data_IF_230307745317
#
_entry.id   IF_230307745317
#
_cell.length_a   1.000
_cell.length_b   1.000
_cell.length_c   1.000
_cell.angle_alpha   90.00
_cell.angle_beta   90.00
_cell.angle_gamma   90.00
#
_symmetry.space_group_name_H-M   'P 1'
#
loop_
_entity.id
_entity.type
_entity.pdbx_description
1 polymer ?
#
# COMPACT_ATOMS: atom_id res chain seq x y z
N UNK A 1 -1.01 -6.50 -1.17
CA UNK A 1 -1.90 -7.50 -1.30
C UNK A 1 -3.38 -7.87 -0.19
N UNK A 2 -2.64 -8.31 0.63
CA UNK A 2 -3.06 -8.94 2.67
C UNK A 2 -3.93 -7.46 2.73
N UNK A 3 -2.89 -6.33 2.98
CA UNK A 3 -3.42 -5.62 3.27
C UNK A 3 -4.86 -4.61 3.00
N UNK A 4 -5.11 -4.82 1.74
CA UNK A 4 -6.20 -4.20 0.71
C UNK A 4 -7.41 -4.95 1.09
N UNK A 5 -7.34 -6.07 1.22
CA UNK A 5 -8.50 -7.14 1.65
C UNK A 5 -9.27 -6.58 2.83
N UNK A 6 -8.18 -6.60 4.11
CA UNK A 6 -8.73 -5.92 5.12
C UNK A 6 -9.14 -4.42 5.21
N UNK A 7 -8.66 -3.65 4.18
CA UNK A 7 -8.86 -2.10 4.03
C UNK A 7 -10.69 -2.20 3.40
N UNK A 8 -10.47 -3.11 2.22
CA UNK A 8 -12.39 -3.38 1.71
C UNK A 8 -12.83 -3.50 2.49
N UNK A 9 -12.52 -5.04 3.60
CA UNK A 9 -13.50 -5.30 4.67
C UNK A 9 -13.61 -3.99 5.97
N UNK A 10 -13.35 -3.49 5.86
CA UNK A 10 -13.45 -2.36 7.34
C UNK A 10 -14.31 -1.21 6.58
N UNK A 11 -13.98 -1.07 5.32
CA UNK A 11 -14.87 0.02 4.83
C UNK A 11 -16.14 0.02 4.56
N UNK A 12 -16.33 -1.45 3.88
CA UNK A 12 -17.76 -2.28 3.50
C UNK A 12 -18.61 -2.40 5.08
N UNK A 13 -17.85 -2.69 6.11
CA UNK A 13 -18.45 -2.72 7.44
C UNK A 13 -18.50 -1.60 8.24
N UNK A 14 -17.85 -0.68 8.39
CA UNK A 14 -18.41 0.61 8.65
C UNK A 14 -19.39 1.34 8.12
N UNK A 15 -19.23 1.78 6.51
CA UNK A 15 -19.57 2.34 5.78
C UNK A 15 -20.95 1.74 5.31
N UNK A 16 -21.12 0.86 5.08
CA UNK A 16 -21.60 -0.38 3.65
C UNK A 16 -21.02 -0.06 2.32
N UNK A 17 -20.13 0.63 2.56
CA UNK A 17 -19.29 0.74 1.15
C UNK A 17 -19.34 -0.56 0.41
N UNK A 18 -19.99 -1.01 -1.20
CA UNK A 18 -19.89 -1.58 -1.81
C UNK A 18 -18.83 -1.73 -3.11
N UNK A 19 -17.75 -2.15 -2.65
CA UNK A 19 -16.64 -1.95 -4.13
C UNK A 19 -16.80 -2.74 -5.00
N UNK A 20 -17.07 -2.26 -6.38
CA UNK A 20 -16.73 -3.06 -7.66
C UNK A 20 -15.71 -4.75 -7.59
N UNK A 21 -16.39 -5.54 -7.83
CA UNK A 21 -15.18 -6.78 -8.12
C UNK A 21 -14.76 -6.59 -8.99
N UNK A 22 -15.04 -5.97 -10.52
CA UNK A 22 -14.20 -5.74 -11.14
C UNK A 22 -13.22 -5.03 -11.12
N UNK A 23 -12.99 -3.92 -9.83
CA UNK A 23 -11.85 -3.43 -9.51
C UNK A 23 -11.43 -3.82 -8.72
N UNK A 24 -11.60 -4.55 -7.99
CA UNK A 24 -10.80 -5.37 -7.13
C UNK A 24 -9.99 -6.48 -8.05
N UNK A 25 -10.24 -7.06 -8.87
CA UNK A 25 -9.88 -7.99 -9.58
C UNK A 25 -8.14 -7.25 -10.50
N UNK A 26 -8.61 -5.81 -10.87
CA UNK A 26 -7.69 -5.36 -11.89
C UNK A 26 -6.51 -5.26 -10.69
N UNK A 27 -6.88 -4.89 -9.36
CA UNK A 27 -5.58 -5.08 -7.78
C UNK A 27 -5.10 -6.07 -7.87
N UNK A 28 -5.70 -7.09 -8.19
CA UNK A 28 -5.31 -8.77 -7.82
C UNK A 28 -3.77 -9.13 -8.98
N UNK A 29 -4.48 -8.71 -10.63
CA UNK A 29 -3.94 -8.90 -11.27
C UNK A 29 -2.80 -8.24 -11.18
N UNK A 30 -2.62 -7.09 -10.88
CA UNK A 30 -1.47 -5.85 -10.91
C UNK A 30 -0.47 -6.28 -10.41
N UNK A 31 -1.02 -6.74 -8.71
CA UNK A 31 -0.22 -6.90 -7.37
C UNK A 31 0.16 -8.85 -7.97
N UNK A 32 0.22 -9.15 -8.21
CA UNK A 32 0.45 -10.63 -9.00
C UNK A 32 1.53 -10.50 -10.17
N UNK A 33 0.90 -9.60 -11.06
CA UNK A 33 2.48 -9.34 -12.10
C UNK A 33 3.43 -8.48 -11.04
N UNK A 34 3.70 -7.78 -10.02
CA UNK A 34 4.53 -6.98 -9.62
C UNK A 34 5.05 -7.93 -8.70
N UNK A 35 4.45 -9.22 -7.85
CA UNK A 35 5.19 -9.62 -7.42
C UNK A 35 6.40 -10.78 -8.28
N UNK A 36 5.98 -10.87 -9.23
CA UNK A 36 6.90 -12.05 -9.90
C UNK A 36 8.13 -11.09 -10.79
N UNK A 37 8.16 -10.03 -10.59
CA UNK A 37 9.75 -9.13 -10.54
C UNK A 37 10.60 -8.88 -9.47
N UNK A 38 9.47 -9.36 -7.93
CA UNK A 38 10.73 -9.58 -7.02
C UNK A 38 11.60 -10.79 -7.37
N UNK A 39 11.42 -11.56 -7.56
CA UNK A 39 12.05 -12.95 -7.95
C UNK A 39 13.58 -12.78 -8.61
N UNK A 40 13.38 -11.18 -9.17
CA UNK A 40 14.27 -10.49 -10.46
C UNK A 40 15.32 -9.86 -9.45
N UNK A 41 14.78 -9.54 -7.99
CA UNK A 41 15.44 -8.24 -7.57
C UNK A 41 16.83 -8.38 -6.83
N UNK A 42 17.63 -7.37 -7.10
CA UNK A 42 19.11 -7.54 -6.92
C UNK A 42 19.48 -6.84 -5.52
N UNK A 43 19.24 -8.43 -4.05
CA UNK A 43 19.09 -7.70 -2.99
C UNK A 43 20.99 -8.17 -2.92
N UNK A 44 21.53 -7.08 -1.96
CA UNK A 44 22.76 -7.57 -1.73
C UNK A 44 22.42 -8.39 -0.18
N UNK A 45 23.57 -9.90 -0.52
CA UNK A 45 23.57 -10.34 0.83
C UNK A 45 24.23 -9.90 2.32
N UNK A 46 23.47 -10.54 2.89
CA UNK A 46 23.61 -10.13 4.60
C UNK A 46 25.04 -10.57 4.78
N UNK A 47 25.92 -9.71 5.35
CA UNK A 47 27.49 -10.42 6.01
C UNK A 47 27.77 -11.23 6.98
N UNK A 48 26.46 -11.25 7.41
CA UNK A 48 26.11 -12.44 8.55
C UNK A 48 25.05 -13.46 7.95
N UNK A 49 24.85 -14.72 8.39
CA UNK A 49 24.34 -16.08 8.16
C UNK A 49 23.24 -15.58 8.92
N UNK A 50 22.16 -15.34 7.73
CA UNK A 50 20.46 -15.10 8.69
C UNK A 50 19.89 -16.07 8.31
N UNK A 51 19.30 -16.48 9.48
CA UNK A 51 18.38 -18.11 9.90
C UNK A 51 17.03 -17.52 9.71
N UNK A 52 16.39 -18.05 9.08
CA UNK A 52 14.91 -18.34 8.59
C UNK A 52 14.16 -17.90 10.17
N UNK A 53 13.70 -16.41 10.26
CA UNK A 53 13.47 -15.93 11.51
C UNK A 53 11.52 -15.39 11.24
N UNK A 54 11.23 -16.24 11.08
CA UNK A 54 9.74 -16.27 10.73
C UNK A 54 8.75 -15.57 11.87
N UNK A 55 9.10 -15.66 12.66
CA UNK A 55 8.47 -14.68 13.87
C UNK A 55 8.68 -13.50 13.30
N UNK A 56 9.97 -12.89 13.65
CA UNK A 56 10.08 -11.74 13.32
C UNK A 56 9.71 -10.93 11.92
N UNK A 57 10.16 -11.82 10.72
CA UNK A 57 8.97 -11.62 9.56
C UNK A 57 7.31 -11.12 9.42
N UNK A 58 6.79 -12.15 9.88
CA UNK A 58 5.71 -11.65 10.48
C UNK A 58 5.09 -10.67 11.47
N UNK A 59 5.51 -10.89 12.16
CA UNK A 59 5.45 -9.59 13.33
C UNK A 59 5.54 -8.21 12.15
N UNK A 60 6.91 -7.86 11.73
CA UNK A 60 6.78 -7.23 10.48
C UNK A 60 5.96 -6.93 9.50
N UNK A 61 5.61 -8.05 9.11
CA UNK A 61 4.72 -8.09 8.43
C UNK A 61 3.00 -7.66 8.90
N UNK A 62 2.61 -8.14 9.75
CA UNK A 62 1.32 -7.87 10.65
C UNK A 62 1.19 -6.30 10.75
N UNK A 63 2.17 -5.66 11.39
CA UNK A 63 2.05 -4.26 12.18
C UNK A 63 1.90 -3.49 10.90
N UNK A 64 3.51 -4.07 9.70
CA UNK A 64 3.12 -2.73 8.40
C UNK A 64 1.96 -3.15 7.26
N UNK A 65 1.13 -4.37 7.95
CA UNK A 65 -0.12 -4.78 6.87
C UNK A 65 -1.39 -3.93 7.96
N UNK A 66 -1.12 -3.90 8.65
CA UNK A 66 -2.62 -3.29 10.07
C UNK A 66 -2.11 -1.66 9.95
N UNK A 67 -1.02 -1.16 9.76
CA UNK A 67 -0.39 0.53 9.60
C UNK A 67 -1.47 0.92 8.03
N UNK A 68 -1.16 -0.14 7.21
CA UNK A 68 -2.04 0.21 5.66
C UNK A 68 -3.21 0.36 5.54
N UNK A 69 -3.48 -0.74 6.30
CA UNK A 69 -5.31 -0.96 6.53
C UNK A 69 -5.58 0.16 7.19
N UNK A 70 -5.02 0.54 8.14
CA UNK A 70 -5.91 2.16 8.81
C UNK A 70 -5.88 3.48 8.20
N UNK A 71 -4.20 3.56 7.26
CA UNK A 71 -4.82 4.71 6.76
C UNK A 71 -5.14 4.99 5.69
N UNK A 72 -5.65 3.53 5.29
CA UNK A 72 -6.36 3.53 4.18
C UNK A 72 -8.18 4.10 4.32
N UNK A 73 -8.50 3.20 5.77
CA UNK A 73 -10.20 3.54 6.72
C UNK A 73 -9.99 4.99 6.73
N UNK A 74 -8.79 5.79 7.17
CA UNK A 74 -8.68 7.32 7.76
C UNK A 74 -8.92 8.28 5.95
N UNK A 75 -8.12 7.53 5.34
CA UNK A 75 -8.49 8.36 3.83
C UNK A 75 -9.70 8.24 3.36
N UNK A 76 -9.96 7.14 3.24
CA UNK A 76 -11.54 7.31 2.84
C UNK A 76 -12.64 7.99 3.66
N UNK A 77 -12.50 7.90 5.05
CA UNK A 77 -12.81 8.83 5.83
C UNK A 77 -12.91 10.30 5.93
N UNK A 78 -11.65 10.52 5.12
CA UNK A 78 -11.09 12.53 5.20
C UNK A 78 -12.19 12.45 3.79
N UNK A 79 -12.32 11.59 2.91
CA UNK A 79 -12.66 12.25 1.83
C UNK A 79 -14.40 11.74 1.33
N UNK A 80 -14.67 11.30 2.17
CA UNK A 80 -16.53 10.68 2.57
C UNK A 80 -16.85 11.65 3.61
N UNK A 81 -16.52 12.45 4.19
CA UNK A 81 -17.04 13.04 5.11
C UNK A 81 -16.28 14.12 6.18
N UNK A 82 -15.42 14.35 5.16
CA UNK A 82 -14.61 16.18 5.28
C UNK A 82 -14.45 16.64 3.97
N UNK A 83 -14.59 18.01 4.13
CA UNK A 83 -14.17 18.56 3.34
C UNK A 83 -12.88 18.97 3.21
N UNK A 84 -11.97 18.60 3.81
CA UNK A 84 -10.37 18.26 4.15
C UNK A 84 -9.72 18.79 2.73
N UNK A 85 -10.18 18.02 1.40
CA UNK A 85 -9.33 18.07 0.34
C UNK A 85 -10.14 19.34 -0.68
N UNK A 86 -11.49 19.95 -0.39
CA UNK A 86 -11.43 20.65 -1.22
C UNK A 86 -11.53 22.17 -0.23
N UNK A 87 -11.52 22.06 1.03
CA UNK A 87 -10.62 23.61 1.94
C UNK A 87 -9.26 23.75 1.76
N UNK A 88 -8.35 22.44 1.94
CA UNK A 88 -6.84 22.41 1.85
C UNK A 88 -6.29 22.85 0.64
N UNK A 89 -7.25 21.85 -0.95
CA UNK A 89 -6.14 21.54 -1.81
C UNK A 89 -7.17 23.09 -2.84
N UNK A 90 -8.47 22.83 -2.82
CA UNK A 90 -9.31 23.67 -3.56
C UNK A 90 -9.48 22.61 -4.79
N UNK A 91 -9.89 21.49 -4.67
CA UNK A 91 -10.19 20.74 -5.61
C UNK A 91 -11.26 20.44 -5.79
N UNK A 92 -12.20 19.83 -6.63
CA UNK A 92 -13.54 20.05 -6.42
C UNK A 92 -13.81 18.71 -5.39
N UNK A 93 -14.95 19.09 -4.51
CA UNK A 93 -15.61 18.13 -3.86
C UNK A 93 -16.33 16.90 -3.80
N UNK A 94 -15.20 15.11 -4.28
CA UNK A 94 -15.83 14.45 -4.57
C UNK A 94 -16.94 13.45 -4.28
N UNK A 95 -17.40 13.83 -2.80
CA UNK A 95 -18.11 13.47 -1.96
C UNK A 95 -19.06 12.75 -2.11
N UNK A 96 -20.10 13.38 -2.80
CA UNK A 96 -21.44 12.38 -3.78
C UNK A 96 -21.04 11.85 -4.89
N UNK A 97 -20.06 11.55 -5.60
CA UNK A 97 -19.64 10.63 -6.32
C UNK A 97 -18.93 9.24 -6.02
N UNK A 98 -20.42 8.12 -6.00
CA UNK A 98 -19.49 7.17 -5.30
C UNK A 98 -17.95 6.66 -6.33
N UNK A 99 -18.42 6.75 -7.60
CA UNK A 99 -17.56 6.21 -8.95
C UNK A 99 -15.87 7.07 -8.49
N UNK A 100 -16.18 8.38 -8.47
CA UNK A 100 -15.18 9.17 -7.69
C UNK A 100 -13.90 8.90 -6.99
N UNK A 101 -15.12 8.65 -5.88
CA UNK A 101 -14.92 8.20 -4.46
C UNK A 101 -13.94 6.48 -4.81
N UNK A 102 -14.56 5.93 -5.25
CA UNK A 102 -14.09 4.65 -5.22
C UNK A 102 -12.89 4.49 -6.29
N UNK A 103 -12.57 5.27 -7.08
CA UNK A 103 -11.84 5.75 -8.20
C UNK A 103 -10.17 5.73 -7.30
N UNK A 104 -10.50 7.06 -6.21
CA UNK A 104 -9.37 8.04 -5.11
C UNK A 104 -8.96 6.84 -4.79
N UNK A 105 -9.34 6.24 -4.05
CA UNK A 105 -9.66 4.87 -2.59
C UNK A 105 -8.70 3.78 -3.90
N UNK A 106 -9.30 3.50 -4.67
CA UNK A 106 -8.20 2.51 -6.03
C UNK A 106 -6.74 2.74 -5.94
N UNK A 107 -6.07 4.05 -6.41
CA UNK A 107 -5.24 5.19 -6.96
C UNK A 107 -4.18 5.06 -5.42
N UNK A 108 -4.82 5.36 -4.62
CA UNK A 108 -4.46 5.10 -2.91
C UNK A 108 -3.91 4.08 -2.41
N UNK A 109 -4.95 2.77 -2.65
CA UNK A 109 -4.39 1.33 -2.21
C UNK A 109 -3.29 0.75 -3.14
N UNK A 110 -3.51 1.36 -4.49
CA UNK A 110 -2.32 0.71 -5.88
C UNK A 110 -1.10 1.35 -5.20
N UNK A 111 -0.59 2.31 -5.36
CA UNK A 111 0.77 3.25 -4.66
C UNK A 111 1.08 2.80 -3.38
N UNK A 112 0.18 2.52 -2.84
CA UNK A 112 0.92 2.07 -1.77
C UNK A 112 1.29 0.74 -1.20
N UNK A 113 0.29 -0.36 -2.02
CA UNK A 113 0.78 -1.81 -2.36
C UNK A 113 2.16 -1.75 -2.50
N UNK A 114 2.65 -0.86 -3.74
CA UNK A 114 3.61 -0.58 -4.49
C UNK A 114 5.23 -0.33 -4.14
N UNK A 115 5.09 1.09 -3.27
CA UNK A 115 6.10 1.47 -2.96
C UNK A 115 7.08 0.49 -1.86
N UNK A 116 6.29 -0.05 -1.24
CA UNK A 116 7.06 -1.21 -0.11
C UNK A 116 8.24 -2.15 -1.21
N UNK A 117 7.38 -2.69 -1.96
CA UNK A 117 8.51 -3.25 -2.84
C UNK A 117 9.36 -2.09 -3.57
N UNK A 118 9.02 -1.18 -4.29
CA UNK A 118 10.36 -0.30 -4.96
C UNK A 118 11.01 0.02 -3.95
N UNK A 119 11.23 0.26 -2.44
CA UNK A 119 11.88 0.38 -1.38
C UNK A 119 12.88 -0.39 -0.89
N UNK A 120 12.08 -2.06 -1.14
CA UNK A 120 13.39 -2.74 -0.56
C UNK A 120 14.58 -3.06 -1.87
N UNK A 121 14.42 -2.65 -3.11
CA UNK A 121 14.99 -2.93 -4.18
C UNK A 121 15.66 -1.50 -4.30
N UNK A 122 15.88 -0.34 -4.17
CA UNK A 122 16.73 0.36 -3.71
C UNK A 122 17.94 0.66 -1.84
N UNK A 123 17.29 0.17 -0.64
CA UNK A 123 17.88 0.54 0.39
C UNK A 123 19.26 -0.22 0.21
N UNK A 124 19.85 -1.39 -0.62
CA UNK A 124 20.64 -2.28 -0.75
C UNK A 124 21.82 -1.30 -1.00
N UNK A 125 21.86 -1.15 -2.49
CA UNK A 125 22.46 -0.21 -3.46
C UNK A 125 23.56 1.21 -2.52
N UNK A 126 22.49 1.96 -1.71
CA UNK A 126 22.66 3.91 -2.16
C UNK A 126 23.65 3.71 -0.29
N UNK A 127 23.76 2.76 0.77
CA UNK A 127 24.22 3.27 1.53
C UNK A 127 26.30 2.80 1.27
N UNK A 128 26.16 1.84 0.65
CA UNK A 128 27.66 1.28 0.23
C UNK A 128 28.59 2.90 -0.44
N UNK A 129 27.62 3.87 -1.74
CA UNK A 129 28.59 4.44 -1.94
C UNK A 129 28.80 5.72 -1.55
N UNK A 130 29.08 5.95 -0.42
CA UNK A 130 28.97 7.14 0.66
C UNK A 130 30.03 6.89 0.93
N UNK A 131 30.65 5.36 1.79
CA UNK A 131 31.64 5.32 2.49
C UNK A 131 32.67 4.75 1.79
N UNK A 132 32.59 4.94 0.23
CA UNK A 132 33.93 3.99 -0.57
C UNK A 132 34.64 5.50 -0.91
N UNK A 133 34.77 6.73 -0.68
CA UNK A 133 34.84 8.27 -1.43
C UNK A 133 35.90 8.68 -0.01
N UNK A 134 36.13 8.39 0.67
CA UNK A 134 37.37 8.95 1.24
C UNK A 134 38.48 7.68 1.76
#
# INVERSE_FOLDING_TARGET
MVHAWFAFMLIALIWEFDFSAFMVLIIAILNDGTIMTISKDRVKPSPTPDSWKLKEIFATGIVLGGYQAVMSVVFFWSIHKTDFFSDKFGVRSIMDNNDELMGAVYLQVSIISQVPSSSRGQGAGRSLNVLGRF
#
